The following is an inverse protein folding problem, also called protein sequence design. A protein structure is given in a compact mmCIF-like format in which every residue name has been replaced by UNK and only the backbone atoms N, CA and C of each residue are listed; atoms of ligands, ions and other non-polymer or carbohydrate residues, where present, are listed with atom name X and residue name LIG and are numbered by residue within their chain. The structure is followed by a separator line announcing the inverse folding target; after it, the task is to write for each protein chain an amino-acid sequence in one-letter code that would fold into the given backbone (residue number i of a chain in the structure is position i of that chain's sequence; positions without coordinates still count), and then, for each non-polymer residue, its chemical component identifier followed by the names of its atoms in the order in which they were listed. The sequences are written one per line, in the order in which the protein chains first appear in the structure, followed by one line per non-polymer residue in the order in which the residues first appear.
data_IF_709749687010
#
_entry.id   IF_709749687010
#
_cell.length_a   1.000
_cell.length_b   1.000
_cell.length_c   1.000
_cell.angle_alpha   90.00
_cell.angle_beta   90.00
_cell.angle_gamma   90.00
#
_symmetry.space_group_name_H-M   'P 1'
#
loop_
_entity.id
_entity.type
_entity.pdbx_description
1 polymer ?
#
# COMPACT_ATOMS: atom_id res chain seq x y z
N UNK A 1 39.97 -37.16 25.02
CA UNK A 1 39.61 -35.69 25.80
C UNK A 1 39.45 -34.84 24.30
N UNK A 2 38.21 -34.04 24.43
CA UNK A 2 38.52 -33.98 23.04
C UNK A 2 38.46 -32.72 22.81
N UNK A 3 38.90 -32.38 20.97
CA UNK A 3 39.91 -31.95 20.35
C UNK A 3 38.44 -30.66 19.53
N UNK A 4 37.18 -31.49 19.77
CA UNK A 4 36.30 -30.31 19.03
C UNK A 4 35.50 -29.31 20.04
N UNK A 5 36.11 -28.59 21.19
CA UNK A 5 35.66 -27.84 21.88
C UNK A 5 35.47 -26.72 21.24
N UNK A 6 36.44 -26.17 20.08
CA UNK A 6 37.01 -24.87 19.44
C UNK A 6 35.56 -24.65 18.38
N UNK A 7 35.13 -26.22 17.92
CA UNK A 7 33.81 -25.90 16.78
C UNK A 7 32.71 -25.73 17.39
N UNK A 8 31.87 -26.09 18.92
CA UNK A 8 30.90 -25.60 19.78
C UNK A 8 31.17 -23.81 19.99
N UNK A 9 32.29 -23.48 20.36
CA UNK A 9 32.41 -22.19 20.41
C UNK A 9 32.35 -21.64 19.43
N UNK A 10 33.22 -21.77 18.21
CA UNK A 10 32.31 -21.39 17.06
C UNK A 10 31.19 -20.99 16.57
N UNK A 11 30.34 -22.17 16.95
CA UNK A 11 29.10 -22.10 16.52
C UNK A 11 27.97 -21.72 17.60
N UNK A 12 28.42 -21.62 18.67
CA UNK A 12 27.74 -20.58 19.66
C UNK A 12 27.88 -19.16 19.55
N UNK A 13 29.38 -18.78 19.13
CA UNK A 13 29.56 -17.44 18.65
C UNK A 13 28.90 -17.23 17.59
N UNK A 14 28.63 -17.76 16.09
CA UNK A 14 27.74 -17.55 14.82
C UNK A 14 26.18 -17.62 15.24
N UNK A 15 25.95 -18.16 15.81
CA UNK A 15 24.52 -18.42 15.98
C UNK A 15 24.12 -16.94 17.15
N UNK A 16 24.95 -16.48 18.45
CA UNK A 16 24.86 -15.41 18.80
C UNK A 16 25.12 -13.83 18.14
N UNK A 17 25.94 -14.32 16.86
CA UNK A 17 25.62 -13.48 15.58
C UNK A 17 24.55 -12.92 15.04
N UNK A 18 24.33 -14.26 14.14
CA UNK A 18 22.94 -14.60 13.16
C UNK A 18 21.69 -13.96 14.49
N UNK A 19 21.76 -14.20 15.86
CA UNK A 19 20.68 -13.48 16.69
C UNK A 19 20.42 -12.13 16.83
N UNK A 20 21.70 -11.51 16.93
CA UNK A 20 21.84 -9.86 17.26
C UNK A 20 21.64 -9.49 16.07
N UNK A 21 22.03 -9.83 14.85
CA UNK A 21 21.59 -9.21 13.36
C UNK A 21 20.51 -9.50 13.39
N UNK A 22 19.85 -10.65 13.56
CA UNK A 22 18.58 -10.86 13.28
C UNK A 22 17.33 -9.69 14.21
N UNK A 23 17.86 -9.72 15.75
CA UNK A 23 17.38 -8.89 16.49
C UNK A 23 17.29 -7.40 16.11
N UNK A 24 18.58 -6.88 16.20
CA UNK A 24 18.89 -5.97 15.44
C UNK A 24 18.26 -5.00 14.11
N UNK A 25 17.91 -6.03 13.37
CA UNK A 25 17.08 -6.00 12.10
C UNK A 25 15.76 -5.53 11.97
N UNK A 26 15.10 -6.65 12.79
CA UNK A 26 14.08 -6.69 13.49
C UNK A 26 13.32 -5.11 14.24
N UNK A 27 14.02 -4.79 14.82
CA UNK A 27 13.45 -3.91 15.33
C UNK A 27 13.66 -2.18 14.78
N UNK A 28 14.87 -2.27 13.50
CA UNK A 28 14.95 -1.44 12.66
C UNK A 28 13.70 -1.30 11.70
N UNK A 29 13.35 -2.32 11.25
CA UNK A 29 11.93 -2.84 10.57
C UNK A 29 11.18 -2.18 11.21
N UNK A 30 10.55 -2.31 12.88
CA UNK A 30 9.41 -2.27 13.37
C UNK A 30 9.45 -0.65 13.61
N UNK A 31 11.06 0.21 13.56
CA UNK A 31 10.82 1.20 13.70
C UNK A 31 10.49 2.22 12.25
N UNK A 32 11.47 1.93 11.53
CA UNK A 32 10.93 2.07 10.30
C UNK A 32 9.03 2.22 10.16
N UNK A 33 8.55 1.10 10.15
CA UNK A 33 6.98 0.92 9.93
C UNK A 33 6.58 2.16 10.79
N UNK A 34 6.49 1.95 11.62
CA UNK A 34 5.60 3.01 12.72
C UNK A 34 6.55 4.29 12.30
N UNK A 35 7.39 5.23 12.52
CA UNK A 35 7.61 6.46 10.96
C UNK A 35 6.94 6.46 10.00
N UNK A 36 6.87 5.45 9.36
CA UNK A 36 6.34 5.84 8.19
C UNK A 36 4.70 5.59 7.97
N UNK A 37 3.99 4.88 8.94
CA UNK A 37 2.70 5.37 9.58
C UNK A 37 2.43 6.32 10.02
N UNK A 38 3.17 6.22 10.88
CA UNK A 38 2.98 8.25 11.75
C UNK A 38 2.63 9.33 10.39
N UNK A 39 4.29 8.86 9.72
CA UNK A 39 3.79 10.16 8.26
C UNK A 39 2.50 10.45 7.46
N UNK A 40 2.37 8.80 7.38
CA UNK A 40 1.19 8.99 6.13
C UNK A 40 0.11 9.08 6.82
N UNK A 41 -0.30 9.46 8.17
CA UNK A 41 -1.04 9.66 8.62
C UNK A 41 -1.40 11.31 8.64
N UNK A 42 -0.18 11.90 9.43
CA UNK A 42 0.13 13.59 9.04
C UNK A 42 -0.08 14.37 7.99
N UNK A 43 0.71 13.37 6.66
CA UNK A 43 0.04 13.74 5.48
C UNK A 43 -1.09 13.36 4.34
N UNK A 44 -2.13 12.42 5.19
CA UNK A 44 -3.01 11.93 4.29
C UNK A 44 -3.43 12.88 3.48
N UNK A 45 -4.15 13.89 4.07
CA UNK A 45 -5.02 14.72 3.41
C UNK A 45 -4.48 15.38 2.37
N UNK A 46 -3.33 15.83 2.36
CA UNK A 46 -2.42 16.25 1.06
C UNK A 46 -2.38 15.46 -0.13
N UNK A 47 -1.66 13.38 0.49
CA UNK A 47 -1.68 12.74 -0.38
C UNK A 47 -3.07 11.86 -1.29
N UNK A 48 -3.85 12.12 -0.07
CA UNK A 48 -5.64 12.30 -0.65
C UNK A 48 -5.92 13.33 -2.18
N UNK A 49 -5.55 14.33 -1.66
CA UNK A 49 -5.94 15.61 -2.84
C UNK A 49 -4.75 15.17 -3.76
N UNK A 50 -3.57 15.14 -3.95
CA UNK A 50 -2.65 14.84 -4.81
C UNK A 50 -3.00 13.61 -5.42
N UNK A 51 -3.54 12.64 -5.17
CA UNK A 51 -4.22 11.04 -5.24
C UNK A 51 -5.05 11.40 -6.48
N UNK A 52 -6.43 12.20 -6.09
CA UNK A 52 -7.64 12.71 -7.28
C UNK A 52 -7.46 13.47 -7.72
N UNK A 53 -6.34 14.32 -8.04
CA UNK A 53 -5.58 14.96 -8.66
C UNK A 53 -4.96 14.40 -10.29
N UNK A 54 -4.24 13.28 -9.71
CA UNK A 54 -4.03 12.70 -10.83
C UNK A 54 -4.52 11.10 -11.62
N UNK A 55 -5.79 10.75 -10.22
CA UNK A 55 -6.71 9.89 -10.52
C UNK A 55 -7.98 10.06 -11.59
N UNK A 56 -8.31 11.80 -11.53
CA UNK A 56 -9.25 12.25 -12.39
C UNK A 56 -8.46 11.83 -13.89
N UNK A 57 -7.28 12.21 -14.14
CA UNK A 57 -6.16 11.73 -15.45
C UNK A 57 -6.28 10.76 -15.99
N UNK A 58 -6.70 9.61 -14.82
CA UNK A 58 -6.55 8.32 -15.16
C UNK A 58 -8.11 7.26 -15.55
N UNK A 59 -9.29 8.24 -15.60
CA UNK A 59 -10.48 7.69 -15.30
C UNK A 59 -10.64 6.69 -16.60
N UNK A 60 -11.51 5.96 -17.03
CA UNK A 60 -11.96 5.25 -17.91
C UNK A 60 -12.67 5.49 -19.11
N UNK A 61 -12.02 5.72 -20.67
CA UNK A 61 -12.98 6.28 -21.29
C UNK A 61 -14.43 6.04 -21.57
N UNK A 62 -15.05 7.39 -21.45
CA UNK A 62 -16.45 8.01 -21.88
C UNK A 62 -17.09 8.37 -20.18
N UNK A 63 -16.20 7.60 -19.08
CA UNK A 63 -16.65 8.57 -18.01
C UNK A 63 -15.43 9.30 -17.39
N UNK A 64 -16.29 9.97 -16.00
CA UNK A 64 -15.43 11.17 -15.73
C UNK A 64 -15.93 10.62 -14.04
N UNK A 65 -14.76 11.19 -12.99
CA UNK A 65 -15.59 10.93 -11.44
C UNK A 65 -16.16 12.09 -11.43
N UNK A 66 -17.42 11.20 -10.83
CA UNK A 66 -18.08 11.90 -9.85
C UNK A 66 -18.18 12.63 -8.83
N UNK A 67 -18.60 11.87 -7.97
CA UNK A 67 -18.51 11.70 -6.29
C UNK A 67 -17.26 10.34 -5.52
N UNK A 68 -16.47 10.71 -4.58
CA UNK A 68 -15.76 10.06 -3.86
C UNK A 68 -15.75 10.37 -2.35
N UNK A 69 -15.45 9.40 -1.88
CA UNK A 69 -15.34 9.11 -0.54
C UNK A 69 -14.22 7.94 -0.17
N UNK A 70 -13.03 8.75 0.59
CA UNK A 70 -12.20 7.99 1.30
C UNK A 70 -12.40 7.54 2.50
N UNK A 71 -11.97 5.89 2.88
CA UNK A 71 -12.46 5.29 4.20
C UNK A 71 -11.12 5.89 4.70
N UNK A 72 -11.81 5.76 6.15
CA UNK A 72 -10.63 6.19 7.42
C UNK A 72 -9.43 5.13 7.53
N UNK A 73 -10.34 3.62 7.09
CA UNK A 73 -8.91 2.77 7.70
C UNK A 73 -7.95 2.68 6.46
N UNK A 74 -6.74 2.50 6.82
CA UNK A 74 -5.24 2.28 5.83
C UNK A 74 -5.04 1.48 6.39
N UNK A 75 -4.03 0.49 5.32
CA UNK A 75 -3.86 -0.90 5.14
C UNK A 75 -2.38 -0.48 5.00
N UNK A 76 -1.14 -1.15 5.49
CA UNK A 76 -0.03 -1.39 4.73
C UNK A 76 0.38 -2.73 4.18
N UNK A 77 1.04 -2.65 3.20
CA UNK A 77 1.40 -4.12 2.61
C UNK A 77 2.94 -3.15 2.00
N UNK A 78 4.12 -4.86 1.96
CA UNK A 78 4.94 -4.54 1.23
C UNK A 78 4.68 -4.97 -0.43
N UNK A 79 5.08 -4.80 -1.31
CA UNK A 79 5.56 -4.92 -2.60
C UNK A 79 6.65 -6.05 -2.67
N UNK A 80 6.47 -7.59 -2.96
CA UNK A 80 7.53 -8.15 -2.25
C UNK A 80 8.40 -7.55 -3.64
N UNK A 81 7.88 -7.45 -4.88
CA UNK A 81 9.06 -7.56 -6.23
C UNK A 81 9.73 -6.28 -6.35
N UNK A 82 8.91 -5.17 -5.31
CA UNK A 82 9.85 -4.11 -5.61
C UNK A 82 10.15 -3.38 -4.52
N UNK A 83 10.44 -4.49 -3.25
CA UNK A 83 10.74 -4.20 -2.17
C UNK A 83 10.11 -3.21 -1.29
N UNK A 84 8.86 -2.33 -1.52
CA UNK A 84 8.44 -1.28 -1.21
C UNK A 84 6.89 -1.24 -0.55
N UNK A 85 7.09 -0.05 0.47
CA UNK A 85 6.20 -0.19 1.15
C UNK A 85 4.88 0.79 0.77
N UNK A 86 3.92 0.03 0.63
CA UNK A 86 2.81 0.67 0.22
C UNK A 86 1.61 0.93 1.59
N UNK A 87 0.70 2.05 1.30
CA UNK A 87 -0.32 2.09 2.05
C UNK A 87 -1.67 2.21 1.18
N UNK A 88 -2.89 1.08 1.54
CA UNK A 88 -3.85 1.13 0.75
C UNK A 88 -5.22 2.10 1.32
N UNK A 89 -5.43 2.79 0.60
CA UNK A 89 -6.77 3.32 1.10
C UNK A 89 -7.73 3.00 0.23
N UNK A 90 -9.72 2.49 1.17
CA UNK A 90 -10.60 2.25 0.75
C UNK A 90 -10.71 3.38 0.62
N UNK A 91 -11.32 3.77 -1.16
CA UNK A 91 -12.03 4.59 -1.83
C UNK A 91 -13.42 4.42 -2.61
N UNK A 92 -14.83 4.77 -1.92
CA UNK A 92 -15.86 4.92 -2.90
C UNK A 92 -15.94 5.65 -3.84
N UNK A 93 -16.28 5.02 -4.73
CA UNK A 93 -16.15 5.64 -6.43
C UNK A 93 -17.73 6.08 -6.69
N UNK A 94 -18.35 6.82 -7.53
CA UNK A 94 -19.40 7.08 -8.60
C UNK A 94 -18.66 7.91 -9.42
N UNK A 95 -18.69 6.74 -10.61
CA UNK A 95 -18.76 7.50 -12.81
C UNK A 95 -19.89 8.49 -12.77
N UNK A 96 -19.46 9.23 -13.51
CA UNK A 96 -20.74 9.92 -14.76
C UNK A 96 -20.58 9.73 -15.90
N UNK A 97 -20.96 9.00 -16.91
CA UNK A 97 -20.90 8.85 -18.37
C UNK A 97 -21.03 10.45 -18.39
N UNK A 98 -19.69 10.39 -19.55
CA UNK A 98 -19.80 12.17 -19.92
C UNK A 98 -20.82 11.59 -21.73
N UNK A 99 -21.38 12.50 -21.92
CA UNK A 99 -22.12 13.25 -22.55
C UNK A 99 -21.87 12.71 -24.18
N UNK A 100 -21.87 11.98 -25.05
CA UNK A 100 -21.43 11.25 -26.67
C UNK A 100 -20.40 10.20 -26.25
N UNK A 101 -20.29 9.89 -25.26
CA UNK A 101 -19.40 8.85 -24.71
C UNK A 101 -19.70 7.47 -25.11
N UNK A 102 -20.99 6.99 -25.47
CA UNK A 102 -21.48 6.09 -25.43
C UNK A 102 -21.25 4.92 -24.16
N UNK A 103 -21.50 5.47 -23.01
CA UNK A 103 -21.85 5.15 -21.75
C UNK A 103 -23.25 5.70 -21.20
N UNK A 104 -23.85 6.17 -21.97
CA UNK A 104 -25.29 6.47 -20.88
C UNK A 104 -26.21 5.95 -20.65
N UNK A 105 -26.27 4.89 -21.21
CA UNK A 105 -27.56 4.06 -20.97
C UNK A 105 -26.74 2.69 -19.97
N UNK A 106 -25.42 2.56 -19.78
CA UNK A 106 -24.89 1.37 -18.93
C UNK A 106 -25.27 1.75 -17.33
N UNK A 107 -26.65 1.20 -16.76
CA UNK A 107 -26.82 1.33 -15.49
C UNK A 107 -25.55 1.45 -14.42
N UNK A 108 -25.14 0.72 -14.54
CA UNK A 108 -23.83 -0.16 -13.81
C UNK A 108 -22.85 1.31 -13.54
N UNK A 109 -22.84 2.48 -14.58
CA UNK A 109 -21.92 3.55 -14.23
C UNK A 109 -22.72 4.41 -13.11
N UNK A 110 -23.12 4.43 -12.74
CA UNK A 110 -23.71 5.35 -12.03
C UNK A 110 -23.95 4.89 -10.64
N UNK A 111 -23.39 3.39 -10.33
CA UNK A 111 -23.34 2.35 -9.32
C UNK A 111 -21.94 3.07 -8.20
N UNK A 112 -22.15 3.34 -7.32
CA UNK A 112 -21.12 3.61 -6.60
C UNK A 112 -20.07 1.99 -6.29
N UNK A 113 -18.47 2.07 -6.99
CA UNK A 113 -17.70 0.69 -6.52
C UNK A 113 -16.78 1.44 -5.71
N UNK A 114 -16.78 0.11 -4.85
CA UNK A 114 -15.64 0.13 -4.16
C UNK A 114 -14.19 -0.12 -4.76
N UNK A 115 -13.13 0.96 -4.36
CA UNK A 115 -12.13 0.98 -4.95
C UNK A 115 -10.97 0.98 -3.82
N UNK A 116 -9.52 0.73 -4.37
CA UNK A 116 -8.72 1.01 -3.53
C UNK A 116 -7.14 2.17 -4.21
N UNK A 117 -6.84 3.46 -3.34
CA UNK A 117 -6.50 4.15 -3.89
C UNK A 117 -5.08 3.50 -2.82
N UNK A 118 -3.97 3.48 -3.86
CA UNK A 118 -2.35 2.83 -3.69
C UNK A 118 -1.54 4.55 -3.39
N UNK A 119 -0.79 4.00 -2.38
CA UNK A 119 0.27 4.71 -2.40
C UNK A 119 1.73 4.41 -1.66
N UNK A 120 2.35 4.92 -2.28
CA UNK A 120 4.14 4.52 -2.49
C UNK A 120 4.92 5.22 -1.27
N UNK A 121 5.79 4.61 -0.11
CA UNK A 121 6.66 5.04 0.52
C UNK A 121 8.53 4.88 -0.35
N UNK A 122 8.74 5.57 -0.99
CA UNK A 122 9.95 5.88 -1.51
C UNK A 122 11.10 7.13 -0.97
N UNK A 123 12.29 6.72 -0.88
CA UNK A 123 12.97 8.06 -0.12
C UNK A 123 13.00 8.44 1.33
N UNK A 124 12.08 7.84 1.67
CA UNK A 124 11.11 8.29 3.10
C UNK A 124 10.30 9.37 2.60
N UNK A 125 10.08 9.25 1.73
CA UNK A 125 8.62 10.22 1.92
C UNK A 125 7.79 9.46 1.22
N UNK A 126 6.44 9.35 1.41
CA UNK A 126 4.75 8.67 0.66
C UNK A 126 4.51 9.69 -0.39
N UNK A 127 4.47 9.20 -1.91
CA UNK A 127 3.85 9.48 -3.09
C UNK A 127 2.84 9.15 -3.37
N UNK A 128 2.03 9.09 -4.33
CA UNK A 128 0.83 8.68 -5.17
C UNK A 128 0.92 8.70 -6.52
N UNK A 129 0.62 7.94 -7.40
CA UNK A 129 0.88 7.59 -8.79
C UNK A 129 -0.31 7.85 -9.66
N UNK A 130 -1.58 8.41 -8.51
CA UNK A 130 -2.86 8.23 -9.03
C UNK A 130 -3.47 6.37 -9.23
N UNK A 131 -2.94 5.46 -8.55
CA UNK A 131 -3.62 4.00 -8.86
C UNK A 131 -4.49 3.74 -8.25
N UNK A 132 -5.35 3.57 -8.94
CA UNK A 132 -6.80 2.77 -8.31
C UNK A 132 -6.94 1.84 -8.78
N UNK A 133 -7.21 1.26 -8.08
CA UNK A 133 -7.39 -0.62 -8.05
C UNK A 133 -9.00 -0.78 -7.96
N UNK A 134 -9.76 -0.50 -9.27
CA UNK A 134 -11.02 -0.54 -8.87
C UNK A 134 -12.20 -2.14 -8.38
N UNK A 135 -13.49 -2.24 -7.76
CA UNK A 135 -13.69 -3.31 -7.10
C UNK A 135 -13.24 -3.88 -6.54
N UNK A 136 -12.05 -3.91 -6.00
CA UNK A 136 -11.52 -4.04 -4.85
C UNK A 136 -11.19 -3.66 -3.76
N UNK A 137 -11.46 -3.90 -2.46
CA UNK A 137 -11.11 -2.80 -1.38
C UNK A 137 -9.54 -3.25 -0.66
N UNK A 138 -9.26 -2.64 0.30
CA UNK A 138 -7.71 -2.27 0.77
C UNK A 138 -7.12 -3.88 0.70
N UNK A 139 -8.39 -4.93 1.47
CA UNK A 139 -7.87 -6.07 2.03
C UNK A 139 -7.91 -6.90 0.56
N UNK A 140 -8.75 -6.96 -0.21
CA UNK A 140 -8.82 -7.70 -1.24
C UNK A 140 -7.92 -7.26 -2.10
N UNK A 141 -7.45 -6.75 -2.31
CA UNK A 141 -6.24 -5.63 -2.80
C UNK A 141 -5.06 -6.38 -2.64
N UNK A 142 -4.78 -6.18 -1.64
CA UNK A 142 -3.60 -6.88 -0.96
C UNK A 142 -3.26 -8.07 -1.54
N UNK A 143 -4.42 -9.11 -0.62
CA UNK A 143 -4.56 -10.61 -1.11
C UNK A 143 -4.17 -10.78 -2.59
N UNK A 144 -4.63 -10.31 -3.56
CA UNK A 144 -5.01 -10.29 -5.13
C UNK A 144 -3.97 -10.29 -5.58
N UNK A 145 -3.43 -9.18 -5.36
CA UNK A 145 -1.48 -9.31 -5.94
C UNK A 145 -0.54 -9.93 -4.61
N UNK A 146 -1.04 -10.56 -4.28
CA UNK A 146 0.02 -11.21 -2.84
C UNK A 146 0.76 -10.48 -2.15
N UNK A 147 0.63 -9.31 -1.61
CA UNK A 147 1.40 -8.41 -0.95
C UNK A 147 1.78 -8.92 0.61
N UNK A 148 2.62 -8.69 0.99
CA UNK A 148 3.32 -8.68 2.22
C UNK A 148 2.47 -7.88 3.29
N UNK A 149 1.21 -8.21 3.60
CA UNK A 149 1.03 -7.62 4.88
C UNK A 149 1.65 -7.50 5.90
N UNK A 150 1.77 -6.00 6.55
CA UNK A 150 2.74 -5.71 7.83
C UNK A 150 2.08 -5.14 8.86
N UNK A 151 0.92 -4.87 9.03
CA UNK A 151 0.00 -4.63 9.76
C UNK A 151 -0.47 -5.61 11.03
#
# INVERSE_FOLDING_TARGET
MSEHWWVSVALVTALCLAYGGWKLSHRRRYRFLQTAREQFHQQREWLEANFLTLAMKTAPRGLEWGDYEFDDAVRFARDPDKNELCAFVGVTIKFEAIEGGGMEDVEAVSQFKAATGVFHYRDGKWMTLGRTVLNLNPYETIVHYQLDHVD
#
